data_IF_554101274476
#
_entry.id   IF_554101274476
#
_cell.length_a   1.000
_cell.length_b   1.000
_cell.length_c   1.000
_cell.angle_alpha   90.00
_cell.angle_beta   90.00
_cell.angle_gamma   90.00
#
_symmetry.space_group_name_H-M   'P 1'
#
loop_
_entity.id
_entity.type
_entity.pdbx_description
1 polymer ?
#
# COMPACT_ATOMS: atom_id res chain seq x y z
N UNK A 1 8.51 -13.90 49.65
CA UNK A 1 8.71 -13.02 48.44
C UNK A 1 9.08 -13.49 47.07
N UNK A 2 9.19 -14.72 46.69
CA UNK A 2 9.47 -15.72 45.57
C UNK A 2 8.39 -15.72 44.42
N UNK A 3 7.20 -15.66 45.09
CA UNK A 3 6.14 -15.55 43.72
C UNK A 3 5.84 -14.20 43.15
N UNK A 4 6.27 -13.16 43.82
CA UNK A 4 6.25 -11.47 43.25
C UNK A 4 7.31 -11.93 42.05
N UNK A 5 8.74 -12.66 42.13
CA UNK A 5 9.61 -12.77 41.24
C UNK A 5 9.45 -13.60 39.92
N UNK A 6 8.70 -14.95 40.03
CA UNK A 6 8.22 -15.70 39.08
C UNK A 6 6.93 -14.71 38.25
N UNK A 7 6.07 -13.98 38.96
CA UNK A 7 5.22 -13.37 38.34
C UNK A 7 5.45 -12.12 37.29
N UNK A 8 6.61 -11.67 37.66
CA UNK A 8 7.46 -10.68 37.03
C UNK A 8 7.98 -11.13 35.51
N UNK A 9 8.67 -11.87 35.56
CA UNK A 9 9.59 -12.53 34.68
C UNK A 9 8.56 -13.10 33.83
N UNK A 10 7.34 -14.12 33.94
CA UNK A 10 6.55 -14.84 33.57
C UNK A 10 5.50 -13.46 32.69
N UNK A 11 5.29 -12.16 33.06
CA UNK A 11 4.94 -11.26 32.35
C UNK A 11 5.69 -10.61 31.36
N UNK A 12 7.30 -10.36 31.66
CA UNK A 12 8.34 -10.07 30.89
C UNK A 12 8.75 -10.99 29.75
N UNK A 13 8.09 -12.50 29.94
CA UNK A 13 8.01 -13.70 28.96
C UNK A 13 7.18 -13.15 28.07
N UNK A 14 5.91 -12.61 28.25
CA UNK A 14 4.51 -12.66 27.67
C UNK A 14 4.73 -11.42 26.55
N UNK A 15 5.03 -10.75 27.33
CA UNK A 15 5.55 -8.80 26.13
C UNK A 15 6.37 -9.35 25.20
N UNK A 16 7.42 -10.22 25.26
CA UNK A 16 8.86 -10.46 24.40
C UNK A 16 8.41 -11.65 23.88
N UNK A 17 7.18 -12.18 23.82
CA UNK A 17 7.01 -13.48 23.00
C UNK A 17 5.55 -12.61 21.86
N UNK A 18 5.26 -11.37 22.18
CA UNK A 18 4.86 -10.60 21.82
C UNK A 18 5.32 -9.65 20.65
N UNK A 19 6.52 -10.21 20.28
CA UNK A 19 7.21 -9.15 19.33
C UNK A 19 7.12 -8.98 17.41
N UNK A 20 6.13 -9.73 17.15
CA UNK A 20 5.86 -10.42 15.68
C UNK A 20 4.80 -9.97 15.08
N UNK A 21 3.94 -9.43 16.07
CA UNK A 21 2.36 -9.08 15.29
C UNK A 21 1.54 -7.47 15.39
N UNK A 22 2.26 -6.65 16.25
CA UNK A 22 2.21 -5.26 16.98
C UNK A 22 1.87 -4.30 15.61
N UNK A 23 2.66 -5.01 14.22
CA UNK A 23 2.54 -4.15 13.28
C UNK A 23 0.83 -3.68 12.52
N UNK A 24 0.13 -4.23 13.59
CA UNK A 24 -1.44 -4.17 13.33
C UNK A 24 -2.06 -3.22 13.52
N UNK A 25 -1.71 -1.77 14.63
CA UNK A 25 -1.95 -1.33 15.55
C UNK A 25 -1.70 -0.02 15.54
N UNK A 26 -0.42 0.51 14.89
CA UNK A 26 0.17 2.04 15.47
C UNK A 26 0.60 2.44 13.74
N UNK A 27 -0.04 2.43 13.07
CA UNK A 27 0.63 3.31 11.56
C UNK A 27 -0.07 2.65 10.03
N UNK A 28 -1.31 2.19 10.15
CA UNK A 28 -2.33 2.14 9.20
C UNK A 28 -3.67 2.84 8.82
N UNK A 29 -4.56 3.56 9.86
CA UNK A 29 -5.63 4.20 9.01
C UNK A 29 -5.23 4.07 7.57
N UNK A 30 -4.72 4.20 6.75
CA UNK A 30 -4.62 4.44 5.43
C UNK A 30 -3.83 3.43 4.66
N UNK A 31 -3.29 2.36 4.88
CA UNK A 31 -2.74 1.46 4.09
C UNK A 31 -3.50 0.72 3.39
N UNK A 32 -3.45 0.71 1.57
CA UNK A 32 -3.12 -0.16 1.10
C UNK A 32 -4.73 -0.83 0.34
N UNK A 33 -5.89 -0.36 0.99
CA UNK A 33 -7.09 -0.51 -0.14
C UNK A 33 -6.55 -0.09 -1.31
N UNK A 34 -5.58 -0.68 -2.11
CA UNK A 34 -5.18 -0.69 -3.55
C UNK A 34 -5.29 1.29 -4.15
N UNK A 35 -4.72 1.90 -3.94
CA UNK A 35 -5.06 3.30 -4.15
C UNK A 35 -5.51 3.10 -5.86
N UNK A 36 -5.88 2.26 -6.37
CA UNK A 36 -6.49 2.57 -7.76
C UNK A 36 -7.41 3.90 -8.12
N UNK A 37 -7.84 4.28 -6.68
CA UNK A 37 -8.38 5.37 -7.17
C UNK A 37 -7.42 6.90 -7.10
N UNK A 38 -6.22 7.06 -6.39
CA UNK A 38 -4.85 7.46 -6.37
C UNK A 38 -4.79 7.60 -7.61
N UNK A 39 -4.04 6.25 -7.91
CA UNK A 39 -3.28 5.96 -9.84
C UNK A 39 -4.06 6.30 -10.84
N UNK A 40 -5.31 5.98 -11.12
CA UNK A 40 -6.89 6.57 -12.19
C UNK A 40 -6.57 7.91 -11.82
N UNK A 41 -6.39 8.69 -10.20
CA UNK A 41 -6.59 9.95 -10.27
C UNK A 41 -5.03 10.65 -11.23
N UNK A 42 -4.11 10.36 -10.89
CA UNK A 42 -2.91 10.94 -11.00
C UNK A 42 -3.03 10.87 -12.86
N UNK A 43 -3.62 9.57 -13.23
CA UNK A 43 -3.72 9.59 -14.50
C UNK A 43 -4.50 10.51 -15.37
N UNK A 44 -5.46 10.82 -14.86
CA UNK A 44 -6.49 11.36 -15.18
C UNK A 44 -5.98 13.43 -15.17
N UNK A 45 -5.28 13.54 -14.23
CA UNK A 45 -4.55 14.55 -13.54
C UNK A 45 -3.34 14.70 -14.73
N UNK A 46 -2.62 13.65 -15.50
CA UNK A 46 -1.59 13.82 -16.20
C UNK A 46 -2.30 13.75 -17.82
N UNK A 47 -3.47 14.02 -17.98
CA UNK A 47 -4.28 13.83 -19.36
C UNK A 47 -4.16 12.76 -19.62
N UNK A 48 -3.79 11.69 -18.92
CA UNK A 48 -3.86 10.40 -19.18
C UNK A 48 -5.57 9.83 -19.54
N UNK A 49 -5.78 8.32 -19.82
CA UNK A 49 -6.99 8.00 -19.53
C UNK A 49 -6.06 5.92 -18.93
N UNK A 50 -7.31 5.49 -18.23
CA UNK A 50 -7.32 4.54 -17.76
C UNK A 50 -7.66 3.34 -18.86
N UNK A 51 -7.17 2.49 -19.68
CA UNK A 51 -7.66 1.63 -20.32
C UNK A 51 -7.11 0.02 -20.23
N UNK A 52 -7.24 -0.70 -21.16
CA UNK A 52 -6.96 -2.58 -21.05
C UNK A 52 -5.79 -2.33 -22.10
N UNK A 53 -5.40 -1.14 -22.95
CA UNK A 53 -4.22 -1.28 -23.84
C UNK A 53 -4.35 0.15 -24.64
N UNK A 54 -2.73 0.61 -24.64
CA UNK A 54 -3.25 2.22 -25.04
C UNK A 54 -2.93 2.24 -26.36
N UNK A 55 -3.07 3.32 -27.34
CA UNK A 55 -3.18 3.39 -28.62
C UNK A 55 -1.97 3.81 -29.19
N UNK A 56 -1.40 3.33 -30.12
CA UNK A 56 -0.74 4.17 -31.05
C UNK A 56 0.55 5.32 -30.65
N UNK A 57 -0.75 6.26 -30.07
CA UNK A 57 -0.07 7.61 -29.60
C UNK A 57 -0.28 7.68 -28.35
N UNK A 58 -0.16 6.86 -27.60
CA UNK A 58 -0.13 6.95 -26.22
C UNK A 58 1.22 5.53 -25.27
N UNK A 59 2.05 6.65 -24.65
CA UNK A 59 2.71 5.04 -23.59
C UNK A 59 1.80 4.61 -22.74
N UNK A 60 2.44 3.48 -21.68
CA UNK A 60 2.05 3.17 -20.76
C UNK A 60 2.75 3.69 -19.47
N UNK A 61 1.97 4.49 -18.54
CA UNK A 61 2.50 4.51 -16.99
C UNK A 61 2.63 4.25 -16.04
N UNK A 62 2.39 2.74 -16.20
CA UNK A 62 1.58 2.09 -14.40
C UNK A 62 0.15 1.83 -15.25
N UNK A 63 -0.04 0.95 -13.70
CA UNK A 63 -1.37 0.42 -13.60
C UNK A 63 -2.36 1.19 -13.17
N UNK A 64 -3.45 1.50 -13.31
CA UNK A 64 -4.77 2.05 -12.74
C UNK A 64 -5.51 0.95 -12.09
N UNK A 65 -5.74 -0.25 -12.76
CA UNK A 65 -6.63 -1.06 -11.29
C UNK A 65 -5.65 -2.39 -12.26
N UNK A 66 -6.78 -3.14 -11.84
CA UNK A 66 -6.08 -4.46 -12.04
C UNK A 66 -5.93 -5.68 -13.03
N UNK A 67 -6.35 -4.22 -14.26
CA UNK A 67 -6.34 -4.86 -15.98
C UNK A 67 -6.06 -3.51 -16.76
N UNK A 68 -6.27 -2.43 -16.22
CA UNK A 68 -5.93 -1.07 -16.83
C UNK A 68 -4.99 -0.17 -16.60
N UNK A 69 -4.28 0.04 -17.91
CA UNK A 69 -2.82 0.37 -17.35
C UNK A 69 -3.23 2.16 -17.89
N UNK A 70 -2.69 3.32 -17.33
CA UNK A 70 -2.15 4.58 -17.98
C UNK A 70 -1.99 4.57 -18.97
N UNK A 71 -2.63 5.71 -20.23
CA UNK A 71 -2.18 5.43 -21.11
C UNK A 71 -1.89 6.95 -20.86
N UNK A 72 -1.27 7.60 -21.49
CA UNK A 72 -0.63 8.93 -21.43
C UNK A 72 -0.37 9.29 -22.62
N UNK A 73 -0.87 10.96 -23.31
CA UNK A 73 -0.04 10.92 -24.69
C UNK A 73 1.09 10.88 -25.20
N UNK A 74 1.86 10.61 -25.97
CA UNK A 74 2.94 10.78 -26.08
C UNK A 74 3.43 12.31 -26.40
N UNK A 75 4.01 12.92 -25.13
CA UNK A 75 4.29 14.33 -25.65
C UNK A 75 5.33 14.00 -26.95
N UNK A 76 5.24 14.90 -27.96
CA UNK A 76 6.47 14.99 -28.98
C UNK A 76 7.35 15.32 -28.42
N UNK A 77 8.45 14.61 -27.87
CA UNK A 77 9.85 14.93 -27.52
C UNK A 77 10.47 14.69 -29.28
#
# INVERSE_FOLDING_TARGET
MKTLFFLSVFIFLLLHLSPGKMEILLGSNGGARCDINKKSFDCYHRNGRCRFNCRKREYNNGDCSQYQSCCLPTRNL
#
